data_IF_265000190314
#
_entry.id   IF_265000190314
#
_cell.length_a   1.000
_cell.length_b   1.000
_cell.length_c   1.000
_cell.angle_alpha   90.00
_cell.angle_beta   90.00
_cell.angle_gamma   90.00
#
_symmetry.space_group_name_H-M   'P 1'
#
loop_
_entity.id
_entity.type
_entity.pdbx_description
1 polymer ?
#
# COMPACT_ATOMS: atom_id res chain seq x y z
N UNK A 1 -1.00 5.12 -11.69
CA UNK A 1 -0.76 3.94 -12.45
C UNK A 1 -1.67 2.77 -11.63
N UNK A 2 -2.70 2.18 -12.52
CA UNK A 2 -3.84 1.33 -11.88
C UNK A 2 -3.37 0.22 -11.55
N UNK A 3 -2.32 -0.90 -12.54
CA UNK A 3 -2.06 -1.97 -12.50
C UNK A 3 -1.01 -2.68 -11.66
N UNK A 4 -0.88 -3.12 -10.61
CA UNK A 4 0.18 -3.56 -10.21
C UNK A 4 1.60 -4.66 -11.00
N UNK A 5 0.68 -4.97 -11.93
CA UNK A 5 1.38 -5.52 -13.45
C UNK A 5 2.64 -4.97 -13.81
N UNK A 6 2.43 -3.61 -13.88
CA UNK A 6 3.33 -2.56 -14.23
C UNK A 6 4.63 -2.60 -13.28
N UNK A 7 3.90 -2.39 -12.11
CA UNK A 7 4.95 -2.31 -10.78
C UNK A 7 5.92 -3.66 -10.58
N UNK A 8 5.17 -4.63 -10.57
CA UNK A 8 5.82 -5.85 -10.25
C UNK A 8 6.29 -6.68 -11.50
N UNK A 9 5.88 -6.31 -12.56
CA UNK A 9 6.51 -6.91 -14.05
C UNK A 9 7.45 -6.52 -14.48
N UNK A 10 8.46 -7.35 -15.90
CA UNK A 10 9.51 -7.37 -16.06
C UNK A 10 9.75 -5.89 -16.73
N UNK A 11 9.31 -4.90 -16.49
CA UNK A 11 9.37 -3.07 -17.26
C UNK A 11 8.58 -2.55 -16.36
N UNK A 12 9.80 -2.52 -15.10
CA UNK A 12 9.89 -1.62 -13.92
C UNK A 12 9.73 -0.09 -13.98
N UNK A 13 10.46 0.40 -14.85
CA UNK A 13 11.21 1.78 -15.18
C UNK A 13 10.18 2.74 -14.66
N UNK A 14 9.01 2.78 -14.46
CA UNK A 14 8.29 3.70 -13.69
C UNK A 14 8.16 3.79 -12.26
N UNK A 15 8.93 3.26 -11.77
CA UNK A 15 9.45 3.00 -10.10
C UNK A 15 10.36 3.96 -9.88
N UNK A 16 11.40 4.04 -11.21
CA UNK A 16 12.83 4.43 -10.78
C UNK A 16 12.67 6.13 -10.41
N UNK A 17 13.74 6.49 -9.53
CA UNK A 17 13.50 7.72 -8.88
C UNK A 17 12.00 7.97 -8.29
N UNK A 18 10.97 7.21 -7.81
CA UNK A 18 9.47 7.74 -7.08
C UNK A 18 9.54 7.77 -5.48
N UNK A 19 9.59 8.32 -4.86
CA UNK A 19 9.45 8.45 -3.22
C UNK A 19 8.21 7.81 -2.85
N UNK A 20 7.04 7.94 -3.61
CA UNK A 20 5.59 7.67 -3.18
C UNK A 20 4.90 7.20 -4.07
N UNK A 21 4.22 6.13 -4.33
CA UNK A 21 3.59 4.97 -5.08
C UNK A 21 2.19 5.06 -4.91
N UNK A 22 1.23 5.31 -5.46
CA UNK A 22 0.01 5.02 -5.01
C UNK A 22 -1.05 3.97 -6.18
N UNK A 23 -1.15 2.59 -5.84
CA UNK A 23 -1.20 1.84 -6.36
C UNK A 23 -3.16 1.94 -6.16
N UNK A 24 -3.93 2.37 -7.32
CA UNK A 24 -5.22 2.37 -6.91
C UNK A 24 -6.16 0.99 -7.72
N UNK A 25 -7.05 0.63 -7.06
CA UNK A 25 -7.84 -0.68 -6.68
C UNK A 25 -6.94 -1.59 -7.08
N UNK A 26 -6.60 -2.45 -6.05
CA UNK A 26 -6.01 -3.45 -5.68
C UNK A 26 -6.95 -4.32 -5.75
N UNK A 27 -6.75 -5.65 -7.03
CA UNK A 27 -7.77 -6.60 -7.20
C UNK A 27 -7.91 -7.45 -6.34
N UNK A 28 -8.81 -8.34 -5.86
CA UNK A 28 -9.27 -9.46 -5.41
C UNK A 28 -8.32 -10.45 -5.62
N UNK A 29 -8.01 -11.23 -4.61
CA UNK A 29 -6.70 -12.99 -4.66
C UNK A 29 -7.60 -14.02 -5.46
N UNK A 30 -6.85 -14.08 -6.89
CA UNK A 30 -6.72 -15.36 -7.40
C UNK A 30 -5.60 -16.03 -7.78
N UNK A 31 -5.13 -17.03 -8.05
CA UNK A 31 -4.59 -17.78 -8.00
C UNK A 31 -2.80 -17.31 -8.74
N UNK A 32 -3.01 -16.37 -9.39
CA UNK A 32 -1.86 -15.91 -10.20
C UNK A 32 -1.60 -14.03 -9.34
N UNK A 33 -2.28 -13.93 -8.20
CA UNK A 33 -1.82 -12.98 -7.83
C UNK A 33 -1.39 -12.57 -6.03
N UNK A 34 -1.39 -14.45 -6.00
CA UNK A 34 -0.77 -14.81 -4.89
C UNK A 34 0.84 -14.56 -4.97
N UNK A 35 1.41 -14.81 -6.47
CA UNK A 35 2.73 -14.44 -6.66
C UNK A 35 3.02 -13.15 -6.67
N UNK A 36 2.59 -12.51 -6.55
CA UNK A 36 2.47 -10.73 -6.78
C UNK A 36 2.52 -10.35 -5.69
N UNK A 37 2.23 -11.12 -4.34
CA UNK A 37 2.25 -10.44 -2.77
C UNK A 37 3.74 -10.72 -2.51
N UNK A 38 4.23 -11.88 -3.40
CA UNK A 38 5.65 -11.98 -2.48
C UNK A 38 6.65 -11.14 -3.28
N UNK A 39 6.46 -10.80 -4.73
CA UNK A 39 7.65 -9.76 -5.39
C UNK A 39 7.24 -8.34 -4.82
N UNK A 40 5.83 -7.90 -4.22
CA UNK A 40 5.47 -6.60 -3.38
C UNK A 40 6.06 -6.70 -1.83
N UNK A 41 6.65 -7.84 -1.53
CA UNK A 41 7.04 -8.22 0.01
C UNK A 41 8.37 -7.74 -0.60
N UNK A 42 9.06 -8.51 -1.21
CA UNK A 42 10.39 -7.73 -1.55
C UNK A 42 10.18 -6.27 -2.08
N UNK A 43 9.87 -5.79 -3.04
CA UNK A 43 10.21 -4.52 -3.08
C UNK A 43 9.85 -3.65 -2.34
N UNK A 44 8.70 -4.09 -1.30
CA UNK A 44 9.27 -2.90 0.12
C UNK A 44 10.34 -3.13 0.82
N UNK A 45 10.41 -4.68 0.82
CA UNK A 45 11.59 -4.56 1.79
C UNK A 45 13.18 -4.21 1.45
N UNK A 46 13.30 -4.59 -0.16
CA UNK A 46 14.49 -4.33 -0.62
C UNK A 46 14.72 -2.92 -0.48
N UNK A 47 16.17 -2.78 -0.62
CA UNK A 47 17.06 -0.85 -0.57
C UNK A 47 17.46 -0.91 -2.01
N UNK A 48 17.33 -2.36 -2.96
CA UNK A 48 18.13 -1.79 -4.26
C UNK A 48 17.19 -2.90 -5.31
N UNK A 49 16.78 -2.01 -6.11
CA UNK A 49 16.30 -2.73 -7.26
C UNK A 49 16.53 -3.26 -8.28
N UNK A 50 16.01 -4.05 -9.47
CA UNK A 50 17.14 -3.91 -10.74
C UNK A 50 15.76 -3.22 -11.79
N UNK A 51 16.49 -2.50 -12.22
CA UNK A 51 15.06 -1.55 -13.16
C UNK A 51 15.66 -2.40 -14.44
N UNK A 52 14.40 -2.72 -15.04
CA UNK A 52 14.72 -2.56 -16.17
C UNK A 52 14.06 -1.73 -17.34
N UNK A 53 14.86 -1.44 -18.23
CA UNK A 53 13.74 -0.22 -19.50
C UNK A 53 13.59 -1.36 -20.49
N UNK A 54 12.35 -1.14 -21.51
CA UNK A 54 12.38 -1.66 -23.05
C UNK A 54 12.63 -0.98 -23.73
N UNK A 55 13.87 -2.10 -24.62
CA UNK A 55 15.18 -1.78 -25.00
C UNK A 55 16.63 -1.19 -25.16
N UNK A 56 16.38 -1.16 -23.55
CA UNK A 56 17.85 -1.10 -22.54
C UNK A 56 18.18 -1.62 -21.60
N UNK A 57 19.06 -1.90 -21.34
CA UNK A 57 20.52 -2.48 -20.10
C UNK A 57 19.45 -2.45 -19.11
N UNK A 58 19.47 -3.60 -18.20
CA UNK A 58 19.81 -3.42 -16.53
C UNK A 58 19.96 -2.75 -16.20
N UNK A 59 19.52 -2.17 -14.82
CA UNK A 59 20.24 -0.91 -14.06
C UNK A 59 20.06 -1.16 -13.18
N UNK A 60 20.79 -1.24 -11.91
CA UNK A 60 20.85 -1.69 -10.23
C UNK A 60 20.71 -0.26 -9.83
N UNK A 61 19.85 -0.06 -9.40
CA UNK A 61 18.96 1.56 -8.79
C UNK A 61 18.65 1.02 -7.23
N UNK A 62 19.24 1.93 -6.60
CA UNK A 62 18.45 2.53 -5.00
C UNK A 62 16.68 2.08 -5.07
N UNK A 63 16.50 1.87 -4.72
CA UNK A 63 14.57 1.68 -4.50
C UNK A 63 14.33 2.23 -2.89
N UNK A 64 14.04 3.42 -3.23
CA UNK A 64 13.31 4.94 -1.95
C UNK A 64 11.78 5.03 -2.26
N UNK A 65 10.66 3.89 -2.69
CA UNK A 65 9.90 4.04 -3.21
C UNK A 65 8.79 3.20 -1.94
N UNK A 66 7.85 4.61 -1.25
CA UNK A 66 6.92 4.01 -0.44
C UNK A 66 5.84 3.76 -1.47
N UNK A 67 4.87 2.62 -1.16
CA UNK A 67 3.56 2.67 -1.15
C UNK A 67 2.34 2.69 -0.51
N UNK A 68 1.23 3.49 -1.19
CA UNK A 68 0.03 3.31 -0.51
C UNK A 68 -1.11 2.78 -1.28
N UNK A 69 -1.82 1.54 -0.98
CA UNK A 69 -2.63 1.03 -1.70
C UNK A 69 -4.33 1.30 -1.02
N UNK A 70 -4.53 1.66 -2.35
CA UNK A 70 -6.44 1.65 -2.72
C UNK A 70 -7.19 0.91 -2.60
N UNK A 71 -7.95 0.47 -2.27
CA UNK A 71 -9.22 -0.55 -3.12
C UNK A 71 -10.30 -0.92 -2.26
N UNK A 72 -11.15 -0.95 -3.08
CA UNK A 72 -12.43 -1.43 -2.79
C UNK A 72 -13.18 -2.84 -2.96
N UNK A 73 -12.10 -3.65 -2.52
CA UNK A 73 -12.53 -5.06 -2.27
C UNK A 73 -12.37 -5.24 -0.89
N UNK A 74 -13.48 -5.84 -0.39
CA UNK A 74 -13.40 -6.56 1.20
C UNK A 74 -11.59 -7.38 1.59
N UNK A 75 -11.25 -8.20 0.59
CA UNK A 75 -10.05 -8.36 0.80
C UNK A 75 -9.23 -8.70 -0.43
N UNK A 76 -8.52 -7.64 -0.48
CA UNK A 76 -7.27 -6.85 -1.79
C UNK A 76 -6.19 -7.42 -1.58
N UNK A 77 -5.69 -8.14 -0.57
CA UNK A 77 -4.30 -9.19 -0.05
C UNK A 77 -4.28 -9.97 0.97
N UNK A 78 -3.42 -10.68 0.99
CA UNK A 78 -3.40 -11.92 1.72
C UNK A 78 -2.38 -11.16 2.76
N UNK A 79 -2.71 -11.34 4.00
CA UNK A 79 -2.10 -10.75 5.26
C UNK A 79 -1.33 -12.02 5.47
N UNK A 80 -0.27 -12.03 6.39
CA UNK A 80 0.31 -12.94 7.84
C UNK A 80 0.55 -12.50 8.63
N UNK A 81 -0.18 -12.85 9.88
CA UNK A 81 0.24 -12.68 10.96
C UNK A 81 1.06 -11.97 12.06
N UNK A 82 2.33 -12.17 11.18
CA UNK A 82 3.84 -11.71 11.45
C UNK A 82 3.68 -10.74 10.65
N UNK A 83 2.99 -10.21 9.73
CA UNK A 83 3.53 -9.06 8.84
C UNK A 83 3.49 -7.71 9.36
N UNK A 84 4.53 -7.56 9.01
CA UNK A 84 5.13 -5.76 9.86
C UNK A 84 4.97 -5.01 8.68
N UNK A 85 4.96 -5.02 7.48
CA UNK A 85 4.95 -4.29 6.64
C UNK A 85 3.54 -3.11 6.19
N UNK A 86 2.39 -3.69 6.29
CA UNK A 86 1.15 -3.28 6.01
C UNK A 86 0.56 -2.69 7.13
N UNK A 87 0.00 -1.47 7.01
CA UNK A 87 -0.66 -0.72 8.06
C UNK A 87 -2.52 -0.87 7.01
N UNK A 88 -3.51 -1.34 8.06
CA UNK A 88 -4.58 -1.39 6.84
C UNK A 88 -6.15 -0.39 8.36
N UNK A 89 -6.55 0.64 7.21
CA UNK A 89 -7.25 1.32 7.10
C UNK A 89 -8.47 1.51 6.51
N UNK A 90 -9.64 1.04 7.49
CA UNK A 90 -10.93 1.70 6.24
C UNK A 90 -11.38 3.05 6.83
N UNK A 91 -11.91 3.36 5.69
CA UNK A 91 -12.47 4.77 5.83
C UNK A 91 -13.84 4.58 5.98
N UNK A 92 -14.56 5.48 6.83
CA UNK A 92 -15.75 5.79 7.32
C UNK A 92 -16.44 5.35 5.54
N UNK A 93 -17.97 4.79 5.96
CA UNK A 93 -18.72 4.43 4.34
C UNK A 93 -19.61 5.92 4.85
N UNK A 94 -19.51 6.89 5.81
CA UNK A 94 -20.47 8.30 6.49
C UNK A 94 -20.67 9.08 5.76
N UNK A 95 -19.92 9.67 4.60
CA UNK A 95 -19.65 10.32 3.48
C UNK A 95 -19.88 9.42 1.75
N UNK A 96 -20.37 8.39 2.06
CA UNK A 96 -20.51 7.55 0.80
C UNK A 96 -21.39 8.37 -0.32
N UNK A 97 -20.86 8.73 -1.25
CA UNK A 97 -21.77 9.33 -2.65
C UNK A 97 -22.31 10.75 -1.73
N UNK A 98 -21.31 11.30 -1.14
CA UNK A 98 -21.67 12.72 -0.31
C UNK A 98 -20.94 13.58 -1.27
N UNK A 99 -21.31 14.24 -2.89
CA UNK A 99 -20.52 14.75 -3.62
C UNK A 99 -20.69 16.30 -2.87
N UNK A 100 -21.86 17.12 -2.00
CA UNK A 100 -21.26 17.92 -1.50
C UNK A 100 -20.34 18.27 -0.14
N UNK A 101 -20.33 16.79 0.07
CA UNK A 101 -19.09 17.19 1.38
C UNK A 101 -17.69 16.82 0.67
N UNK A 102 -17.71 16.46 -0.58
CA UNK A 102 -16.25 16.29 -1.31
C UNK A 102 -15.75 17.40 -1.93
N UNK A 103 -16.71 18.09 -2.81
CA UNK A 103 -16.63 18.97 -3.52
C UNK A 103 -16.01 20.05 -1.66
N UNK A 104 -16.82 20.80 -1.00
CA UNK A 104 -16.19 21.71 -0.40
C UNK A 104 -15.05 21.05 0.21
N UNK A 105 -14.80 19.62 0.44
CA UNK A 105 -13.62 19.37 0.95
C UNK A 105 -12.26 19.72 -0.28
N UNK A 106 -12.72 19.36 -1.64
CA UNK A 106 -11.77 19.58 -2.33
C UNK A 106 -11.47 21.47 -2.47
N UNK A 107 -12.00 22.15 -2.38
CA UNK A 107 -12.20 23.87 -2.21
C UNK A 107 -11.04 24.25 -0.84
N UNK A 108 -10.88 23.53 0.17
CA UNK A 108 -10.03 23.72 0.95
C UNK A 108 -8.79 23.53 0.78
N UNK A 109 -8.35 22.54 -0.19
CA UNK A 109 -7.34 22.46 -0.56
C UNK A 109 -6.45 23.05 -1.64
N UNK A 110 -6.21 24.16 -0.83
CA UNK A 110 -6.01 25.61 -1.59
C UNK A 110 -4.80 25.24 -1.34
N UNK A 111 -3.55 25.95 -2.23
CA UNK A 111 -2.33 26.27 -2.39
C UNK A 111 -1.35 26.37 -0.45
N UNK A 112 -2.42 27.14 0.02
CA UNK A 112 -2.03 27.54 1.78
C UNK A 112 -2.55 26.37 2.57
N UNK A 113 -3.53 25.60 2.55
CA UNK A 113 -3.53 24.34 2.86
C UNK A 113 -1.97 23.45 2.87
N UNK A 114 -1.80 22.85 1.40
CA UNK A 114 -0.63 22.33 0.92
C UNK A 114 0.82 22.85 1.67
N UNK A 115 0.94 24.59 1.56
CA UNK A 115 1.93 24.98 2.51
C UNK A 115 1.89 24.91 3.94
N UNK A 116 1.06 25.22 4.81
CA UNK A 116 0.95 24.58 5.83
C UNK A 116 0.80 23.32 6.18
N UNK A 117 0.52 22.24 5.21
CA UNK A 117 0.93 20.96 5.17
C UNK A 117 2.38 20.91 4.97
N UNK A 118 3.09 21.53 4.17
CA UNK A 118 4.24 20.85 3.97
C UNK A 118 4.98 21.06 5.13
N UNK A 119 4.78 22.20 5.55
CA UNK A 119 5.81 22.95 6.65
C UNK A 119 5.94 21.84 8.40
N UNK A 120 4.01 21.53 8.01
CA UNK A 120 3.99 20.67 9.63
C UNK A 120 4.64 19.31 9.15
N UNK A 121 4.82 18.93 7.55
CA UNK A 121 5.68 17.65 8.00
C UNK A 121 7.34 17.61 7.98
N UNK A 122 7.71 19.18 7.75
CA UNK A 122 9.04 19.71 7.69
C UNK A 122 9.28 20.25 8.99
N UNK A 123 8.35 20.05 10.09
CA UNK A 123 8.68 20.52 11.43
C UNK A 123 8.25 18.90 12.76
N UNK A 124 7.97 18.43 11.96
CA UNK A 124 7.21 16.65 12.58
C UNK A 124 8.52 16.16 13.17
N UNK A 125 8.64 15.91 14.18
CA UNK A 125 10.00 14.81 14.89
C UNK A 125 9.31 13.53 14.71
N UNK A 126 10.59 12.75 13.82
CA UNK A 126 9.99 11.19 13.75
C UNK A 126 11.32 10.51 14.61
N UNK A 127 12.17 11.39 15.08
CA UNK A 127 13.32 10.45 15.91
C UNK A 127 12.83 9.38 16.46
N UNK A 128 11.54 9.38 17.32
CA UNK A 128 11.17 7.78 17.86
C UNK A 128 10.26 7.04 17.19
N UNK A 129 10.09 8.07 15.56
CA UNK A 129 8.71 7.10 14.87
C UNK A 129 9.55 5.85 14.11
N UNK A 130 9.41 4.59 14.79
CA UNK A 130 9.32 3.21 14.24
C UNK A 130 8.09 2.62 12.77
N UNK A 131 8.94 2.09 11.88
CA UNK A 131 7.59 1.98 11.16
C UNK A 131 7.64 0.94 11.14
N UNK A 132 8.19 0.09 11.81
CA UNK A 132 7.97 -1.23 12.33
C UNK A 132 7.13 -1.50 13.30
N UNK A 133 7.04 -0.60 13.95
CA UNK A 133 5.78 -0.74 14.61
C UNK A 133 4.30 -0.51 14.33
N UNK A 134 3.70 -1.03 13.65
CA UNK A 134 2.09 -1.01 13.07
C UNK A 134 0.74 -1.14 13.90
N UNK A 135 0.54 -0.18 14.19
CA UNK A 135 -0.78 -0.15 15.03
C UNK A 135 -1.56 -1.30 14.65
N UNK A 136 -2.25 -1.74 15.68
CA UNK A 136 -3.39 -2.89 15.66
C UNK A 136 -4.70 -2.11 15.29
N UNK A 137 -5.30 -2.77 13.87
CA UNK A 137 -6.79 -1.85 13.64
C UNK A 137 -7.62 -3.03 13.57
N UNK A 138 -9.23 -2.64 13.64
CA UNK A 138 -9.98 -4.16 13.73
C UNK A 138 -10.11 -4.34 12.31
N UNK A 139 -9.99 -3.91 11.19
CA UNK A 139 -9.79 -4.18 9.60
C UNK A 139 -8.51 -5.60 9.25
N UNK A 140 -7.52 -4.78 10.01
CA UNK A 140 -6.46 -5.79 10.12
C UNK A 140 -6.34 -7.22 10.56
N UNK A 141 -7.42 -7.02 11.55
CA UNK A 141 -7.65 -8.45 12.14
C UNK A 141 -8.57 -9.18 11.78
N UNK A 142 -9.93 -8.61 10.92
CA UNK A 142 -11.16 -9.22 10.07
C UNK A 142 -10.10 -9.66 8.86
N UNK A 143 -9.15 -9.19 7.99
CA UNK A 143 -8.27 -9.38 7.34
C UNK A 143 -7.48 -11.11 7.88
N UNK A 144 -6.79 -11.16 8.52
CA UNK A 144 -6.20 -11.98 9.05
C UNK A 144 -6.86 -13.14 9.25
N UNK A 145 -8.27 -13.00 9.86
CA UNK A 145 -9.30 -13.71 9.69
C UNK A 145 -9.66 -14.72 8.90
N UNK A 146 -9.86 -13.75 7.53
CA UNK A 146 -10.51 -14.21 6.34
C UNK A 146 -9.37 -15.00 5.55
N UNK A 147 -8.22 -14.63 6.32
CA UNK A 147 -7.04 -15.11 5.29
C UNK A 147 -6.34 -16.52 6.10
N UNK A 148 -7.22 -16.92 7.04
CA UNK A 148 -6.90 -18.55 7.34
C UNK A 148 -7.25 -19.42 6.79
N UNK A 149 -6.44 -20.28 6.43
CA UNK A 149 -6.80 -21.73 6.02
C UNK A 149 -7.67 -22.25 6.77
N UNK A 150 -8.80 -23.30 5.96
CA UNK A 150 -9.42 -24.26 6.36
C UNK A 150 -8.99 -25.11 7.95
N UNK A 151 -7.86 -25.31 7.71
CA UNK A 151 -7.35 -26.38 8.83
C UNK A 151 -6.52 -25.23 9.92
N UNK A 152 -6.17 -24.48 9.61
CA UNK A 152 -6.15 -23.47 10.96
C UNK A 152 -7.82 -23.00 11.39
N UNK A 153 -8.80 -22.36 10.96
CA UNK A 153 -10.39 -22.59 11.32
C UNK A 153 -10.83 -23.53 12.60
N UNK A 154 -10.32 -25.03 11.71
CA UNK A 154 -10.79 -26.17 11.89
C UNK A 154 -9.88 -26.56 13.64
N UNK A 155 -8.71 -25.98 13.69
CA UNK A 155 -7.94 -25.95 15.05
C UNK A 155 -8.46 -24.90 15.98
N UNK A 156 -8.93 -23.81 15.72
CA UNK A 156 -9.40 -22.65 16.65
C UNK A 156 -10.63 -23.19 17.18
N UNK A 157 -11.67 -23.96 16.42
CA UNK A 157 -13.10 -24.51 17.16
C UNK A 157 -13.12 -25.41 18.07
N UNK A 158 -11.56 -26.13 17.60
CA UNK A 158 -11.17 -27.42 18.90
C UNK A 158 -10.99 -27.11 19.99
#
# INVERSE_FOLDING_TARGET
MTNLENICGKFNSSIENMKLIVCNELQSIDTTKVLNSDALKSLITDKVGVVERKYKDQRVCENVANFIMVSNNAVPMKLESSDRRYVVVRTSDSHMQDTEYFDDLAETLTSDFYNHLFSYFMTLDISKFNPRQIPHTEERQTLLEANKSVYELFIDET
#
